data_IF_888557403607
#
_entry.id   IF_888557403607
#
_cell.length_a   1.000
_cell.length_b   1.000
_cell.length_c   1.000
_cell.angle_alpha   90.00
_cell.angle_beta   90.00
_cell.angle_gamma   90.00
#
_symmetry.space_group_name_H-M   'P 1'
#
loop_
_entity.id
_entity.type
_entity.pdbx_description
1 polymer ?
#
# COMPACT_ATOMS: atom_id res chain seq x y z
N UNK A 1 17.39 -4.10 14.96
CA UNK A 1 18.00 -3.18 13.56
C UNK A 1 18.55 -2.31 14.29
N UNK A 2 18.71 -1.94 15.15
CA UNK A 2 19.69 -0.96 16.23
C UNK A 2 21.39 -1.60 15.73
N UNK A 3 21.99 -0.30 16.42
CA UNK A 3 23.56 -0.69 16.37
C UNK A 3 23.84 -1.53 17.68
N UNK A 4 24.56 -2.66 17.33
CA UNK A 4 25.55 -3.31 18.47
C UNK A 4 26.66 -3.92 18.41
N UNK A 5 27.59 -3.51 19.56
CA UNK A 5 28.69 -4.11 19.87
C UNK A 5 28.93 -4.39 20.78
N UNK A 6 29.77 -5.60 21.01
CA UNK A 6 29.79 -6.76 22.19
C UNK A 6 31.30 -7.53 21.89
N UNK A 7 32.01 -8.51 22.53
CA UNK A 7 32.87 -9.07 22.55
C UNK A 7 32.30 -10.41 23.42
N UNK A 8 32.43 -11.39 22.67
CA UNK A 8 31.86 -12.57 22.78
C UNK A 8 33.30 -13.59 22.97
N UNK A 9 33.83 -13.81 23.90
CA UNK A 9 34.69 -14.45 24.06
C UNK A 9 36.22 -13.38 23.92
N UNK A 10 37.23 -14.11 23.49
CA UNK A 10 37.90 -13.14 22.55
C UNK A 10 37.81 -12.56 21.61
N UNK A 11 36.44 -12.31 20.85
CA UNK A 11 35.89 -11.95 19.60
C UNK A 11 35.53 -10.86 19.76
N UNK A 12 35.30 -9.68 18.64
CA UNK A 12 34.58 -8.23 18.47
C UNK A 12 33.65 -9.16 17.33
N UNK A 13 32.20 -8.94 18.17
CA UNK A 13 31.03 -8.54 17.74
C UNK A 13 30.41 -7.71 17.67
N UNK A 14 29.84 -7.19 15.93
CA UNK A 14 29.38 -5.76 15.67
C UNK A 14 28.12 -6.34 14.70
N UNK A 15 26.78 -5.69 15.36
CA UNK A 15 25.61 -5.08 14.30
C UNK A 15 25.98 -3.85 13.97
N UNK A 16 25.85 -3.29 12.80
CA UNK A 16 25.72 -1.97 12.50
C UNK A 16 24.65 -1.26 12.74
N UNK A 17 23.72 -2.15 13.00
CA UNK A 17 22.32 -1.42 12.69
C UNK A 17 21.78 -1.13 11.10
N UNK A 18 20.32 -1.06 11.37
CA UNK A 18 20.09 -0.50 9.62
C UNK A 18 20.57 0.92 9.09
N UNK A 19 20.81 1.18 7.60
CA UNK A 19 20.79 2.24 7.25
C UNK A 19 19.67 3.54 7.35
N UNK A 20 18.57 2.85 7.21
CA UNK A 20 17.91 3.75 7.51
C UNK A 20 16.29 3.21 8.87
N UNK A 21 15.21 4.26 8.92
CA UNK A 21 14.30 3.91 9.88
C UNK A 21 13.62 2.69 9.21
N UNK A 22 13.45 1.31 9.83
CA UNK A 22 12.43 0.49 9.58
C UNK A 22 10.96 0.75 10.78
N UNK A 23 10.81 1.20 11.54
CA UNK A 23 9.68 1.81 11.88
C UNK A 23 9.31 3.17 12.80
N UNK A 24 8.68 3.12 13.27
CA UNK A 24 8.67 4.50 13.58
C UNK A 24 9.22 4.85 15.38
N UNK A 25 8.96 3.42 15.75
CA UNK A 25 9.66 3.19 17.00
C UNK A 25 11.70 3.29 16.91
N UNK A 26 12.05 3.82 16.29
CA UNK A 26 13.39 3.79 16.28
C UNK A 26 14.07 5.09 16.70
N UNK A 27 14.13 5.57 17.39
CA UNK A 27 14.81 6.71 17.35
C UNK A 27 16.09 7.25 16.97
N UNK A 28 17.29 5.96 17.22
CA UNK A 28 18.17 6.24 17.62
C UNK A 28 19.21 6.72 15.83
N UNK A 29 20.16 7.49 16.42
CA UNK A 29 20.79 7.82 14.80
C UNK A 29 21.25 6.68 14.12
N UNK A 30 21.60 6.73 12.50
CA UNK A 30 22.13 5.63 11.81
C UNK A 30 22.99 5.95 11.37
N UNK A 31 23.73 4.64 10.76
CA UNK A 31 25.54 4.66 10.32
C UNK A 31 25.58 3.07 10.43
N UNK A 32 27.24 3.06 9.69
CA UNK A 32 27.82 2.01 9.51
C UNK A 32 29.21 2.15 10.68
N UNK A 33 29.56 0.79 10.94
CA UNK A 33 30.94 0.53 11.22
C UNK A 33 31.94 0.72 10.22
N UNK A 34 33.29 1.50 10.67
CA UNK A 34 34.24 1.65 9.97
C UNK A 34 35.35 0.63 11.25
N UNK A 35 35.47 -0.47 10.89
CA UNK A 35 36.57 -1.51 10.95
C UNK A 35 37.89 -1.45 10.83
N UNK A 36 38.69 -1.03 11.41
CA UNK A 36 40.70 -0.96 10.89
C UNK A 36 41.09 -2.25 11.64
N UNK A 37 41.47 -2.62 10.89
CA UNK A 37 42.28 -3.91 11.26
C UNK A 37 44.05 -3.52 11.17
N UNK A 38 44.83 -3.98 12.11
CA UNK A 38 45.91 -3.00 11.85
C UNK A 38 46.46 -4.13 13.22
N UNK A 39 48.24 -4.26 13.40
CA UNK A 39 49.30 -5.31 13.80
C UNK A 39 48.81 -4.27 15.46
N UNK A 40 48.02 -3.48 15.89
CA UNK A 40 48.21 -2.90 17.39
C UNK A 40 46.64 -4.02 18.11
N UNK A 41 45.80 -4.34 16.82
CA UNK A 41 44.77 -4.84 16.83
C UNK A 41 43.05 -4.10 16.20
N UNK A 42 41.99 -4.68 16.37
CA UNK A 42 40.98 -3.95 15.94
C UNK A 42 40.51 -3.21 16.49
N UNK A 43 39.81 -1.81 15.78
CA UNK A 43 39.59 -0.83 15.84
C UNK A 43 38.17 -0.73 15.21
N UNK A 44 37.28 -0.15 16.18
CA UNK A 44 35.91 -0.68 15.62
C UNK A 44 35.08 0.98 15.76
N UNK A 45 35.27 1.72 14.64
CA UNK A 45 34.79 3.48 14.86
C UNK A 45 33.15 3.05 14.24
N UNK A 46 32.33 4.13 14.47
CA UNK A 46 31.03 4.38 13.86
C UNK A 46 30.98 5.82 13.45
N UNK A 47 30.47 5.41 12.10
CA UNK A 47 30.30 6.68 10.68
C UNK A 47 28.73 6.81 11.14
N UNK A 48 28.01 8.35 11.58
CA UNK A 48 26.55 8.36 11.43
C UNK A 48 26.27 8.79 10.04
N UNK A 49 25.09 8.51 9.29
CA UNK A 49 24.35 8.90 8.09
C UNK A 49 23.64 9.60 8.27
N UNK A 50 23.01 10.78 7.52
CA UNK A 50 21.72 11.52 7.94
C UNK A 50 20.91 10.84 7.10
N UNK A 51 19.91 10.45 7.81
CA UNK A 51 18.14 10.13 7.67
C UNK A 51 17.35 10.80 7.93
N UNK A 52 15.94 10.45 7.09
CA UNK A 52 15.14 11.31 7.02
C UNK A 52 14.50 11.46 8.90
N UNK A 53 14.06 12.66 9.05
CA UNK A 53 13.90 12.69 10.34
C UNK A 53 12.51 12.18 10.75
N UNK A 54 12.48 11.69 11.63
CA UNK A 54 10.61 10.84 12.21
C UNK A 54 10.82 12.37 13.73
N UNK A 55 9.60 13.02 13.46
CA UNK A 55 8.99 14.04 14.29
C UNK A 55 7.73 13.45 15.45
N UNK A 56 8.02 13.14 16.53
CA UNK A 56 6.50 12.73 17.50
C UNK A 56 6.07 13.76 18.12
N UNK A 57 5.20 14.14 17.70
CA UNK A 57 3.93 15.61 18.32
C UNK A 57 3.27 14.82 19.25
N UNK A 58 3.09 14.86 20.37
CA UNK A 58 2.09 14.64 21.47
C UNK A 58 0.86 16.04 21.74
N UNK A 59 -0.36 16.50 21.07
CA UNK A 59 -0.86 16.77 21.19
C UNK A 59 -2.33 16.58 22.48
N UNK A 60 -2.08 17.54 23.34
CA UNK A 60 -3.12 17.51 24.93
C UNK A 60 -4.37 17.94 24.52
N UNK A 61 -4.98 17.57 24.47
CA UNK A 61 -6.68 18.36 24.29
C UNK A 61 -7.50 18.56 25.34
N UNK A 62 -7.83 19.80 25.95
CA UNK A 62 -8.38 20.21 27.42
C UNK A 62 -9.48 20.20 27.07
N UNK A 63 -9.72 21.36 26.12
CA UNK A 63 -11.32 22.36 26.11
C UNK A 63 -12.05 21.73 24.86
N UNK A 64 -13.38 21.08 24.79
CA UNK A 64 -14.21 21.16 23.79
C UNK A 64 -14.24 21.87 22.15
N UNK A 65 -13.99 23.41 23.02
CA UNK A 65 -14.70 24.09 21.29
C UNK A 65 -13.15 24.12 21.04
N UNK A 66 -11.73 24.09 21.54
CA UNK A 66 -10.36 24.62 21.07
C UNK A 66 -9.56 23.62 20.49
N UNK A 67 -10.05 22.68 20.45
CA UNK A 67 -8.97 21.09 19.68
C UNK A 67 -8.60 21.44 18.61
N UNK A 68 -9.19 22.24 17.74
CA UNK A 68 -8.74 22.19 16.84
C UNK A 68 -7.22 23.62 16.69
N UNK A 69 -7.52 24.63 17.70
CA UNK A 69 -6.51 25.52 17.87
C UNK A 69 -5.79 24.96 18.48
N UNK A 70 -5.62 24.29 19.63
CA UNK A 70 -4.57 23.51 20.45
C UNK A 70 -3.83 22.34 19.68
N UNK A 71 -4.26 21.65 18.55
CA UNK A 71 -4.19 20.85 17.75
C UNK A 71 -2.80 21.55 16.66
N UNK A 72 -3.65 22.36 16.31
CA UNK A 72 -2.90 23.37 15.08
C UNK A 72 -1.64 24.14 15.78
N UNK A 73 -1.50 25.02 16.78
CA UNK A 73 -0.75 25.63 17.44
C UNK A 73 0.12 25.09 18.23
N UNK A 74 -0.09 24.01 18.97
CA UNK A 74 1.30 22.89 19.29
C UNK A 74 1.89 22.23 17.98
N UNK A 75 1.17 21.75 16.55
CA UNK A 75 1.88 21.54 15.22
C UNK A 75 3.24 23.15 15.06
N UNK A 76 2.58 24.05 15.09
CA UNK A 76 3.47 25.18 14.76
C UNK A 76 4.55 25.44 15.21
N UNK A 77 4.70 25.29 16.65
CA UNK A 77 5.98 25.17 17.28
C UNK A 77 6.91 24.30 16.68
N UNK A 78 6.68 23.13 16.31
CA UNK A 78 8.22 22.57 15.22
C UNK A 78 8.00 22.33 14.12
N UNK A 79 9.07 22.48 13.55
CA UNK A 79 9.46 22.26 12.27
C UNK A 79 9.15 21.07 11.52
N UNK A 80 8.16 20.84 10.73
CA UNK A 80 7.43 19.83 10.35
C UNK A 80 8.08 19.91 8.74
N UNK A 81 8.45 20.83 7.92
CA UNK A 81 8.67 20.62 7.02
C UNK A 81 10.10 19.75 6.60
N UNK A 82 9.16 18.98 5.63
CA UNK A 82 10.41 17.53 5.05
C UNK A 82 10.59 16.65 5.77
N UNK A 83 9.75 16.15 6.84
CA UNK A 83 9.66 15.63 7.76
C UNK A 83 8.73 14.56 7.68
N UNK A 84 8.78 13.05 8.31
CA UNK A 84 7.87 12.57 8.76
C UNK A 84 7.36 12.78 10.24
N UNK A 85 5.77 12.78 10.26
CA UNK A 85 5.46 13.53 11.62
C UNK A 85 4.22 12.32 11.86
N UNK A 86 4.48 12.08 13.23
CA UNK A 86 3.27 11.40 13.71
C UNK A 86 3.13 12.20 15.04
N UNK A 87 1.62 12.19 15.18
CA UNK A 87 0.53 12.74 15.56
C UNK A 87 0.10 12.24 16.70
N UNK A 88 0.29 12.50 17.92
CA UNK A 88 -1.09 11.39 19.23
C UNK A 88 -1.59 12.20 19.96
N UNK A 89 -2.79 12.18 19.35
CA UNK A 89 -4.08 12.95 20.16
C UNK A 89 -3.91 12.36 21.40
N UNK A 90 -3.86 13.29 22.54
CA UNK A 90 -4.59 12.63 23.92
C UNK A 90 -5.57 13.49 24.23
N UNK A 91 -6.40 13.42 25.14
CA UNK A 91 -7.43 14.29 25.99
C UNK A 91 -9.16 13.22 25.90
N UNK A 92 -9.65 14.64 26.00
CA UNK A 92 -11.55 13.85 25.81
C UNK A 92 -11.69 13.52 24.55
N UNK A 93 -12.79 12.63 24.62
CA UNK A 93 -13.30 12.12 23.32
C UNK A 93 -14.46 12.29 22.72
N UNK A 94 -15.01 13.39 23.51
CA UNK A 94 -16.46 13.76 23.42
C UNK A 94 -16.44 14.74 22.49
N UNK A 95 -14.72 15.28 21.44
CA UNK A 95 -14.74 15.84 20.51
C UNK A 95 -14.52 15.41 19.60
N UNK A 96 -15.73 15.81 18.25
CA UNK A 96 -15.45 15.09 17.03
C UNK A 96 -13.92 16.10 16.33
N UNK A 97 -13.30 15.23 15.43
CA UNK A 97 -12.54 15.86 15.38
C UNK A 97 -12.17 15.13 13.79
N UNK A 98 -12.24 15.53 13.18
CA UNK A 98 -11.98 15.64 11.33
C UNK A 98 -10.63 15.27 10.86
N UNK A 99 -9.64 13.99 11.10
CA UNK A 99 -8.50 13.82 10.84
C UNK A 99 -8.09 14.56 9.28
N UNK A 100 -8.91 14.55 8.27
CA UNK A 100 -9.25 14.88 7.22
C UNK A 100 -8.79 16.43 7.38
N UNK A 101 -9.24 17.38 8.05
CA UNK A 101 -8.52 18.99 8.38
C UNK A 101 -7.24 19.07 9.04
N UNK A 102 -6.75 17.94 9.71
CA UNK A 102 -5.26 18.11 10.41
C UNK A 102 -3.97 17.78 9.02
N UNK A 103 -4.60 16.42 8.67
CA UNK A 103 -3.46 16.40 7.23
C UNK A 103 -3.92 17.16 6.28
N UNK A 104 -4.55 17.57 5.91
CA UNK A 104 -5.00 19.38 4.94
C UNK A 104 -4.11 20.22 5.35
N UNK A 105 -4.28 20.29 6.62
CA UNK A 105 -3.13 21.57 7.07
C UNK A 105 -1.52 20.90 7.36
N UNK A 106 -1.36 19.92 7.51
CA UNK A 106 0.15 19.16 7.42
C UNK A 106 0.71 18.92 6.14
N UNK A 107 -0.11 19.02 5.05
CA UNK A 107 0.13 18.84 3.83
C UNK A 107 0.64 20.57 3.68
N UNK A 108 -0.15 21.77 3.62
CA UNK A 108 0.33 23.01 3.66
C UNK A 108 1.38 23.43 4.41
N UNK A 109 2.10 22.42 5.01
CA UNK A 109 3.63 22.85 5.38
C UNK A 109 4.34 22.13 4.74
N UNK A 110 4.33 21.08 3.88
CA UNK A 110 5.36 20.61 3.39
C UNK A 110 5.67 18.89 4.23
N UNK A 111 4.92 18.69 4.74
CA UNK A 111 5.30 17.18 5.15
C UNK A 111 5.41 16.11 4.59
N UNK A 112 6.11 15.59 4.85
CA UNK A 112 6.38 14.13 3.63
C UNK A 112 5.32 13.01 4.03
N UNK A 113 5.40 12.73 4.88
CA UNK A 113 3.95 11.66 5.46
C UNK A 113 3.64 12.16 7.20
N UNK A 114 2.37 12.20 7.07
CA UNK A 114 2.04 12.35 8.23
C UNK A 114 0.97 10.89 8.41
N UNK A 115 0.81 10.63 9.93
CA UNK A 115 0.52 9.23 10.51
C UNK A 115 -0.18 10.21 11.93
N UNK A 116 -1.58 9.90 12.09
CA UNK A 116 -2.19 10.74 13.09
C UNK A 116 -3.23 9.24 13.82
N UNK A 117 -2.32 9.39 15.51
CA UNK A 117 -2.52 8.58 16.13
C UNK A 117 -3.54 9.06 17.16
N UNK A 118 -4.99 8.40 17.23
CA UNK A 118 -5.76 9.01 18.24
C UNK A 118 -5.83 8.00 19.64
N UNK A 119 -4.89 8.60 20.61
CA UNK A 119 -4.89 7.59 21.97
C UNK A 119 -5.67 8.69 23.02
N UNK A 120 -6.79 9.32 22.87
CA UNK A 120 -8.34 9.58 23.56
C UNK A 120 -8.87 8.37 24.27
N UNK A 121 -8.60 8.32 25.59
CA UNK A 121 -8.87 6.79 26.39
C UNK A 121 -10.53 6.75 26.45
N UNK A 122 -11.58 6.14 24.92
CA UNK A 122 -12.52 5.85 26.16
C UNK A 122 -12.73 5.07 27.34
N UNK A 123 -13.01 5.28 28.24
CA UNK A 123 -13.37 4.89 29.25
C UNK A 123 -14.07 3.66 28.71
N UNK A 124 -14.23 2.27 29.75
CA UNK A 124 -14.42 1.06 29.63
C UNK A 124 -16.16 0.82 29.33
N UNK A 125 -16.36 2.06 29.37
CA UNK A 125 -18.23 2.27 29.08
C UNK A 125 -18.92 2.48 28.02
N UNK A 126 -17.81 2.66 26.89
CA UNK A 126 -18.27 3.16 25.37
C UNK A 126 -18.15 1.64 24.70
N UNK A 127 -17.86 0.66 25.28
CA UNK A 127 -17.81 -0.93 24.23
C UNK A 127 -19.00 -1.13 24.15
N UNK A 128 -20.10 -0.38 24.36
CA UNK A 128 -21.57 -1.39 24.30
C UNK A 128 -21.69 -1.07 22.62
N UNK A 129 -21.02 -0.32 22.09
CA UNK A 129 -21.68 -0.41 20.40
C UNK A 129 -20.23 -0.45 19.68
N UNK A 130 -19.73 -1.75 19.99
CA UNK A 130 -19.16 -2.63 18.81
C UNK A 130 -20.39 -3.77 18.97
N UNK A 131 -20.83 -4.11 17.90
CA UNK A 131 -21.37 -4.96 17.25
C UNK A 131 -20.80 -5.79 17.54
N UNK A 132 -21.56 -7.35 18.10
CA UNK A 132 -20.62 -8.59 18.99
C UNK A 132 -20.05 -9.05 17.11
N UNK A 133 -19.33 -8.74 16.44
CA UNK A 133 -18.83 -9.25 15.16
C UNK A 133 -18.38 -10.97 15.51
N UNK A 134 -19.38 -11.46 15.54
CA UNK A 134 -19.09 -13.02 15.53
C UNK A 134 -18.38 -13.53 13.87
N UNK A 135 -17.33 -14.00 13.78
CA UNK A 135 -16.84 -14.41 12.96
C UNK A 135 -16.88 -16.09 12.73
N UNK A 136 -17.89 -16.69 12.02
CA UNK A 136 -17.73 -17.68 11.90
C UNK A 136 -16.90 -18.18 10.98
N UNK A 137 -16.81 -19.71 11.00
CA UNK A 137 -15.98 -20.51 10.40
C UNK A 137 -16.31 -20.31 9.13
N UNK A 138 -15.17 -19.76 7.95
CA UNK A 138 -16.02 -19.81 6.65
C UNK A 138 -16.05 -21.34 6.05
N UNK A 139 -15.65 -22.03 6.45
CA UNK A 139 -15.72 -23.82 5.97
C UNK A 139 -17.26 -24.42 6.61
N UNK A 140 -17.61 -23.83 8.06
CA UNK A 140 -19.03 -23.82 8.80
C UNK A 140 -20.25 -23.14 7.41
N UNK A 141 -19.74 -22.39 7.14
CA UNK A 141 -21.08 -20.90 6.43
C UNK A 141 -20.64 -21.71 4.95
N UNK A 142 -19.64 -21.94 4.58
CA UNK A 142 -19.85 -22.61 3.17
C UNK A 142 -20.48 -24.09 2.96
N UNK A 143 -20.88 -25.17 4.03
CA UNK A 143 -21.23 -26.07 4.06
C UNK A 143 -23.10 -25.96 4.41
N UNK A 144 -23.31 -24.80 5.22
CA UNK A 144 -24.32 -24.44 5.16
C UNK A 144 -25.28 -23.90 4.31
N UNK A 145 -24.49 -23.15 3.14
CA UNK A 145 -24.83 -22.58 1.61
C UNK A 145 -25.02 -23.94 1.16
N UNK A 146 -24.18 -24.76 0.87
CA UNK A 146 -24.44 -25.74 -0.20
C UNK A 146 -25.66 -27.12 0.26
N UNK A 147 -25.39 -27.21 1.79
CA UNK A 147 -26.74 -27.84 2.23
C UNK A 147 -28.14 -27.08 1.39
N UNK A 148 -28.21 -25.91 1.14
CA UNK A 148 -29.32 -25.06 0.76
C UNK A 148 -29.56 -25.18 -0.97
N UNK A 149 -28.22 -25.56 -1.40
CA UNK A 149 -28.01 -25.87 -2.86
C UNK A 149 -29.07 -27.10 -3.37
N UNK A 150 -30.33 -27.27 -4.07
CA UNK A 150 -30.95 -28.93 -4.41
C UNK A 150 -29.50 -29.41 -4.70
N UNK A 151 -28.66 -29.66 -4.52
CA UNK A 151 -27.17 -30.54 -4.82
C UNK A 151 -28.12 -32.36 -4.75
N UNK A 152 -27.58 -32.91 -6.02
CA UNK A 152 -27.87 -34.51 -5.32
C UNK A 152 -27.21 -35.32 -4.62
N UNK A 153 -27.54 -36.38 -3.94
CA UNK A 153 -27.05 -36.58 -3.34
C UNK A 153 -25.44 -37.46 -3.24
N UNK A 154 -24.91 -37.66 -4.88
CA UNK A 154 -23.87 -37.77 -5.48
C UNK A 154 -23.35 -36.08 -5.16
N UNK A 155 -23.50 -35.24 -5.56
CA UNK A 155 -23.02 -33.61 -6.08
C UNK A 155 -22.58 -33.43 -4.48
N UNK A 156 -23.44 -33.78 -2.92
CA UNK A 156 -22.86 -33.90 -2.16
C UNK A 156 -21.45 -34.13 -1.49
N UNK A 157 -22.25 -35.43 -1.72
CA UNK A 157 -20.80 -36.15 -1.44
C UNK A 157 -19.35 -35.77 -2.48
N UNK A 158 -19.22 -35.74 -3.79
CA UNK A 158 -18.17 -34.82 -4.76
C UNK A 158 -17.54 -33.82 -3.74
N UNK A 159 -18.63 -32.79 -3.25
CA UNK A 159 -18.47 -31.45 -2.44
C UNK A 159 -17.06 -31.64 -1.40
N UNK A 160 -17.93 -32.82 -0.47
CA UNK A 160 -17.39 -33.49 0.81
C UNK A 160 -15.75 -33.78 0.38
N UNK A 161 -15.60 -34.62 -0.49
CA UNK A 161 -14.12 -35.08 -1.11
C UNK A 161 -13.60 -33.74 -1.56
N UNK A 162 -13.76 -33.49 -2.24
CA UNK A 162 -13.16 -31.89 -2.76
C UNK A 162 -12.60 -31.14 -1.94
N UNK A 163 -13.29 -30.61 -0.72
CA UNK A 163 -12.97 -29.56 0.70
C UNK A 163 -12.20 -30.49 1.81
N UNK A 164 -12.52 -32.17 1.46
CA UNK A 164 -11.18 -32.09 2.83
C UNK A 164 -9.66 -32.83 2.41
N UNK A 165 -8.92 -31.39 3.15
CA UNK A 165 -7.68 -31.45 2.89
C UNK A 165 -6.73 -32.32 2.99
N UNK A 166 -7.23 -33.59 3.85
CA UNK A 166 -6.40 -34.64 4.15
C UNK A 166 -6.03 -35.91 2.88
N UNK A 167 -6.89 -34.94 1.64
CA UNK A 167 -6.98 -36.05 0.37
C UNK A 167 -5.82 -35.26 -0.33
N UNK A 168 -5.18 -35.84 -0.89
CA UNK A 168 -4.02 -35.31 -2.17
C UNK A 168 -4.77 -35.02 -3.00
N UNK A 169 -4.55 -33.69 -3.96
CA UNK A 169 -5.34 -33.38 -5.43
C UNK A 169 -4.75 -34.18 -6.12
N UNK A 170 -4.03 -35.21 -6.50
CA UNK A 170 -3.93 -36.05 -7.37
C UNK A 170 -4.60 -37.29 -7.35
N UNK A 171 -5.73 -37.39 -6.26
CA UNK A 171 -6.25 -38.62 -6.14
C UNK A 171 -7.98 -38.11 -5.40
N UNK A 172 -7.90 -37.09 -5.40
CA UNK A 172 -9.58 -36.44 -5.59
C UNK A 172 -10.49 -37.69 -6.71
N UNK A 173 -10.19 -37.33 -8.03
CA UNK A 173 -10.42 -38.00 -9.04
C UNK A 173 -10.81 -39.53 -9.11
N UNK A 174 -9.63 -40.18 -8.34
CA UNK A 174 -10.02 -41.73 -7.95
C UNK A 174 -10.83 -42.09 -6.67
N UNK A 175 -11.45 -41.11 -5.96
CA UNK A 175 -11.13 -41.32 -4.82
C UNK A 175 -13.28 -41.12 -5.27
N UNK A 176 -13.20 -39.92 -5.78
CA UNK A 176 -14.86 -39.69 -6.58
C UNK A 176 -15.43 -40.83 -7.28
N UNK A 177 -14.85 -40.75 -8.08
CA UNK A 177 -15.18 -42.04 -9.23
C UNK A 177 -15.51 -43.51 -8.53
N UNK A 178 -14.29 -44.11 -7.19
CA UNK A 178 -14.71 -44.78 -6.49
C UNK A 178 -16.25 -45.13 -5.23
N UNK A 179 -16.23 -43.93 -5.20
CA UNK A 179 -17.46 -43.47 -4.31
C UNK A 179 -18.91 -43.38 -5.07
N UNK A 180 -18.96 -42.87 -6.21
CA UNK A 180 -19.78 -43.26 -6.97
C UNK A 180 -20.31 -44.30 -7.18
N UNK A 181 -19.41 -44.99 -7.59
CA UNK A 181 -19.66 -46.22 -8.04
C UNK A 181 -19.81 -47.47 -7.04
N UNK A 182 -19.94 -47.30 -5.86
CA UNK A 182 -20.12 -47.96 -4.46
C UNK A 182 -21.58 -47.56 -4.19
N UNK A 183 -21.90 -46.08 -4.89
CA UNK A 183 -23.22 -45.64 -4.44
C UNK A 183 -23.99 -45.86 -5.58
N UNK A 184 -23.68 -46.10 -7.05
CA UNK A 184 -24.44 -46.59 -8.29
C UNK A 184 -24.71 -48.17 -7.56
N UNK A 185 -23.71 -48.83 -7.02
CA UNK A 185 -23.90 -50.56 -6.83
C UNK A 185 -25.19 -50.28 -5.91
N UNK A 186 -25.05 -50.18 -5.00
CA UNK A 186 -26.45 -49.50 -3.87
C UNK A 186 -27.71 -49.05 -4.17
N UNK A 187 -27.45 -48.58 -5.58
CA UNK A 187 -28.85 -47.69 -5.76
C UNK A 187 -29.83 -48.57 -6.47
N UNK A 188 -31.05 -48.54 -5.94
CA UNK A 188 -32.18 -49.17 -6.57
C UNK A 188 -33.03 -48.35 -7.82
N UNK A 189 -32.54 -48.89 -8.58
CA UNK A 189 -32.89 -48.65 -10.73
C UNK A 189 -34.00 -48.68 -10.04
N UNK A 190 -34.87 -49.58 -9.69
CA UNK A 190 -36.80 -49.38 -9.66
C UNK A 190 -37.24 -48.74 -9.11
N UNK A 191 -36.96 -47.79 -8.17
CA UNK A 191 -37.60 -46.07 -8.09
C UNK A 191 -37.10 -44.71 -8.80
N UNK A 192 -38.52 -44.32 -8.71
CA UNK A 192 -38.46 -43.13 -9.58
C UNK A 192 -37.80 -42.08 -8.92
N UNK A 193 -36.90 -41.51 -9.36
CA UNK A 193 -36.37 -40.28 -8.90
C UNK A 193 -36.98 -39.11 -9.37
N UNK A 194 -36.88 -38.24 -8.22
CA UNK A 194 -37.50 -37.46 -8.19
C UNK A 194 -37.10 -35.94 -8.78
N UNK A 195 -37.12 -35.84 -10.50
CA UNK A 195 -36.31 -34.67 -11.42
C UNK A 195 -36.69 -33.24 -10.93
N UNK A 196 -36.08 -33.14 -9.78
CA UNK A 196 -35.83 -31.41 -9.35
C UNK A 196 -35.35 -30.58 -10.28
N UNK A 197 -35.51 -30.30 -11.62
CA UNK A 197 -34.75 -29.77 -12.82
C UNK A 197 -35.46 -28.29 -12.91
N UNK A 198 -34.91 -27.60 -11.47
CA UNK A 198 -35.56 -26.14 -11.84
C UNK A 198 -34.44 -25.18 -12.68
N UNK A 199 -35.07 -25.60 -14.04
CA UNK A 199 -34.60 -24.72 -15.46
C UNK A 199 -34.83 -23.50 -15.07
N UNK A 200 -34.42 -22.44 -14.83
CA UNK A 200 -34.89 -20.82 -14.79
C UNK A 200 -34.57 -20.66 -16.00
N UNK A 201 -36.09 -20.57 -16.40
CA UNK A 201 -36.07 -19.57 -17.44
C UNK A 201 -35.80 -18.30 -17.59
N UNK A 202 -35.36 -17.56 -18.27
CA UNK A 202 -34.48 -16.53 -18.78
C UNK A 202 -35.86 -15.98 -19.12
N UNK A 203 -36.41 -15.35 -18.52
CA UNK A 203 -37.92 -14.16 -18.76
C UNK A 203 -37.41 -13.38 -20.58
N UNK A 204 -37.84 -13.54 -21.12
CA UNK A 204 -38.04 -12.84 -22.53
C UNK A 204 -37.90 -10.96 -22.36
N UNK A 205 -37.34 -10.57 -21.99
CA UNK A 205 -37.51 -9.11 -22.62
C UNK A 205 -38.31 -8.56 -23.37
N UNK A 206 -39.80 -8.52 -23.29
CA UNK A 206 -40.86 -7.74 -24.07
C UNK A 206 -40.14 -6.60 -24.60
N UNK A 207 -39.59 -6.67 -25.79
CA UNK A 207 -39.79 -5.63 -26.62
C UNK A 207 -41.38 -4.89 -26.36
N UNK A 208 -41.36 -3.57 -26.20
CA UNK A 208 -42.54 -3.03 -26.61
C UNK A 208 -41.68 -1.69 -27.27
N UNK A 209 -42.19 -1.46 -28.92
CA UNK A 209 -42.13 -0.45 -29.41
C UNK A 209 -42.84 0.87 -28.73
N UNK A 210 -42.16 1.86 -29.34
CA UNK A 210 -42.38 2.79 -29.12
C UNK A 210 -43.91 3.47 -29.57
N UNK A 211 -44.31 5.22 -29.40
CA UNK A 211 -44.35 6.02 -30.44
C UNK A 211 -43.82 7.40 -30.32
N UNK A 212 -42.55 7.94 -31.08
CA UNK A 212 -42.87 8.66 -31.91
C UNK A 212 -43.34 9.99 -31.52
N UNK A 213 -42.07 11.06 -31.01
CA UNK A 213 -42.51 12.30 -31.38
C UNK A 213 -41.21 12.89 -32.11
N UNK A 214 -41.73 13.62 -32.94
CA UNK A 214 -41.17 14.46 -34.18
C UNK A 214 -40.55 15.27 -33.61
N UNK A 215 -39.31 15.87 -33.35
CA UNK A 215 -38.40 17.01 -33.66
C UNK A 215 -36.93 17.20 -34.47
N UNK A 216 -37.27 18.50 -35.48
CA UNK A 216 -36.82 18.65 -36.79
C UNK A 216 -35.12 19.08 -36.59
N UNK A 217 -34.27 19.03 -36.89
CA UNK A 217 -32.91 19.34 -36.91
C UNK A 217 -32.83 20.72 -37.64
N UNK A 218 -32.47 21.37 -37.37
CA UNK A 218 -32.13 23.29 -37.89
C UNK A 218 -31.00 23.00 -38.35
N UNK A 219 -30.80 22.68 -39.59
CA UNK A 219 -29.48 23.16 -40.12
C UNK A 219 -29.09 24.71 -40.31
N UNK A 220 -27.69 25.24 -39.73
CA UNK A 220 -27.31 26.84 -40.31
C UNK A 220 -25.73 26.55 -40.73
N UNK A 221 -25.80 25.85 -42.09
CA UNK A 221 -24.19 26.81 -43.01
C UNK A 221 -24.67 28.34 -43.14
N UNK A 222 -23.99 29.29 -43.41
CA UNK A 222 -22.47 28.93 -44.08
C UNK A 222 -21.42 29.77 -43.75
N UNK A 223 -19.91 30.05 -43.58
CA UNK A 223 -19.29 31.49 -43.87
C UNK A 223 -17.53 31.11 -43.74
N UNK A 224 -17.15 31.06 -44.60
CA UNK A 224 -15.96 30.85 -45.25
C UNK A 224 -14.91 32.05 -44.88
N UNK A 225 -13.88 32.38 -44.85
CA UNK A 225 -12.61 31.99 -45.22
C UNK A 225 -11.02 32.48 -44.44
N UNK A 226 -9.86 31.29 -45.27
CA UNK A 226 -8.81 32.22 -45.31
C UNK A 226 -7.54 32.11 -44.57
N UNK A 227 -6.93 30.66 -44.82
CA UNK A 227 -5.45 30.53 -44.72
C UNK A 227 -4.68 32.00 -44.33
N UNK A 228 -3.16 31.32 -43.67
CA UNK A 228 -2.09 31.57 -44.23
C UNK A 228 -0.99 31.53 -42.48
N UNK A 229 -0.07 30.36 -43.05
CA UNK A 229 1.46 30.38 -42.98
C UNK A 229 2.07 30.95 -43.94
N UNK A 230 3.22 31.86 -44.00
CA UNK A 230 4.13 30.76 -43.91
C UNK A 230 5.43 31.22 -43.26
N UNK A 231 7.08 30.94 -42.86
CA UNK A 231 8.59 31.34 -43.16
C UNK A 231 9.02 31.48 -42.05
N UNK A 232 10.45 31.54 -42.03
CA UNK A 232 11.53 30.79 -42.45
C UNK A 232 12.45 31.56 -41.94
N UNK A 233 13.33 30.70 -41.16
CA UNK A 233 14.71 30.26 -41.84
C UNK A 233 16.26 31.78 -41.75
N UNK A 234 17.29 31.06 -41.37
CA UNK A 234 18.50 31.84 -41.54
C UNK A 234 19.37 32.65 -40.94
N UNK A 235 20.11 32.55 -40.78
CA UNK A 235 21.51 32.05 -40.64
C UNK A 235 22.60 32.97 -40.58
N UNK A 236 24.10 32.20 -39.54
CA UNK A 236 25.10 32.81 -39.89
C UNK A 236 26.20 33.72 -39.05
N UNK A 237 26.98 33.26 -38.30
CA UNK A 237 28.31 33.95 -37.68
C UNK A 237 29.09 34.90 -38.94
N UNK A 238 30.14 35.41 -39.13
CA UNK A 238 31.35 35.55 -37.76
C UNK A 238 31.75 36.99 -37.89
N UNK A 239 32.68 37.61 -37.19
CA UNK A 239 33.90 37.42 -37.56
C UNK A 239 34.99 38.27 -36.52
N UNK A 240 36.11 37.49 -36.75
CA UNK A 240 37.56 38.56 -35.60
C UNK A 240 37.65 38.46 -34.61
N UNK A 241 39.50 38.33 -34.59
CA UNK A 241 40.41 39.39 -33.67
C UNK A 241 40.85 38.73 -32.31
N UNK A 242 41.80 37.72 -32.43
CA UNK A 242 43.45 38.05 -32.37
C UNK A 242 44.12 38.82 -31.50
N UNK A 243 45.25 37.52 -31.07
CA UNK A 243 46.32 37.83 -30.15
C UNK A 243 46.17 38.11 -28.58
N UNK A 244 47.11 37.62 -28.07
CA UNK A 244 48.32 36.74 -27.72
C UNK A 244 48.91 36.58 -26.59
N UNK A 245 50.12 35.39 -26.60
CA UNK A 245 50.77 34.30 -25.35
C UNK A 245 50.60 34.73 -24.05
N UNK A 246 50.81 33.34 -23.92
CA UNK A 246 50.98 32.76 -22.33
C UNK A 246 51.23 31.36 -22.10
N UNK A 247 52.68 30.69 -21.74
CA UNK A 247 53.15 29.43 -21.35
C UNK A 247 51.90 28.34 -20.62
N UNK A 248 52.41 27.02 -21.20
CA UNK A 248 51.84 26.14 -20.57
C UNK A 248 52.73 25.76 -19.28
N UNK A 249 51.69 25.01 -18.26
CA UNK A 249 51.88 24.10 -16.75
C UNK A 249 51.22 22.78 -17.40
N UNK A 250 52.66 21.64 -17.12
CA UNK A 250 52.07 20.12 -16.69
C UNK A 250 51.08 19.79 -16.50
N UNK A 251 49.96 18.88 -17.72
CA UNK A 251 48.40 18.63 -16.67
C UNK A 251 49.17 16.84 -15.53
N UNK A 252 49.13 17.01 -14.10
CA UNK A 252 49.00 16.19 -13.26
C UNK A 252 47.96 15.32 -13.34
N UNK A 253 48.17 13.78 -13.89
CA UNK A 253 47.04 13.43 -14.22
C UNK A 253 46.17 12.61 -13.09
N UNK A 254 44.88 13.18 -12.71
CA UNK A 254 43.92 13.00 -12.03
C UNK A 254 43.41 11.46 -11.97
N UNK A 255 43.43 10.63 -10.78
CA UNK A 255 42.87 9.29 -11.24
C UNK A 255 40.94 9.21 -11.20
N UNK A 256 40.60 8.64 -12.41
CA UNK A 256 39.09 8.74 -12.51
C UNK A 256 38.43 8.25 -11.90
N UNK A 257 37.57 8.44 -11.14
CA UNK A 257 36.45 8.14 -10.35
C UNK A 257 35.91 7.46 -11.23
N UNK A 258 35.47 5.99 -11.16
CA UNK A 258 34.17 5.38 -12.04
C UNK A 258 33.03 5.49 -10.59
N UNK A 259 32.23 5.83 -11.37
CA UNK A 259 30.53 5.88 -10.65
C UNK A 259 29.93 4.58 -10.85
N UNK A 260 29.15 4.03 -10.62
CA UNK A 260 28.93 2.46 -10.39
C UNK A 260 27.78 2.59 -11.56
N UNK A 261 26.96 3.71 -11.88
CA UNK A 261 26.10 3.91 -13.14
C UNK A 261 26.67 3.66 -14.46
N UNK A 262 27.97 3.54 -14.89
CA UNK A 262 28.33 3.15 -15.78
C UNK A 262 28.12 1.64 -16.24
N UNK A 263 27.71 0.68 -15.42
CA UNK A 263 27.44 -0.71 -15.68
C UNK A 263 26.08 -1.24 -15.78
N UNK A 264 24.92 -0.14 -15.66
CA UNK A 264 23.49 -0.78 -16.16
C UNK A 264 23.28 -0.28 -17.45
#
# INVERSE_FOLDING_TARGET
HKYEKTKVENTWVTYCGSTERNSAAEEEPRGYNLITVSQKGIDIGRRQINTREFLHIVVDIKDENDAYRDIFNTIREYDVKEKVVFIELKGNLQVDIAYSEIEEFLDKQEVLVSHISDLRSNSPDETENQPEIIFSDPDIAAREEIKKMDLTDAGLLIDEIIRDLSIPKTTIDHKTEASIATMIEEMDFSREIPLNIHRKKQAESSRQEEPSQKEEPVFVEKGEDKKSQPSGKKKKEPDTGDKDVGQKPQKTKVPRQYNLGDYL
#
